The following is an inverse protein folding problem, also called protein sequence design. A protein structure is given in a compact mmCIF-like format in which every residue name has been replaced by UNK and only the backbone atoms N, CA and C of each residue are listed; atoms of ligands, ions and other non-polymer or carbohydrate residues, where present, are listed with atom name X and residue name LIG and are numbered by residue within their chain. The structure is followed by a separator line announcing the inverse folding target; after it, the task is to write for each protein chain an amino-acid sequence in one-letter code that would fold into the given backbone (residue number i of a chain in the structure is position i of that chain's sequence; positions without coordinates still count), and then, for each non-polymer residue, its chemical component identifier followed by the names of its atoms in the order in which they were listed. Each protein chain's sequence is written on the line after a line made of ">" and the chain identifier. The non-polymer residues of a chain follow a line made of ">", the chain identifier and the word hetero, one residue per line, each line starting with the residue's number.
data_IF_248887657945
#
_entry.id   IF_248887657945
#
_cell.length_a   1.000
_cell.length_b   1.000
_cell.length_c   1.000
_cell.angle_alpha   90.00
_cell.angle_beta   90.00
_cell.angle_gamma   90.00
#
_symmetry.space_group_name_H-M   'P 1'
#
loop_
_entity.id
_entity.type
_entity.pdbx_description
1 polymer ?
#
# COMPACT_ATOMS: atom_id res chain seq x y z
N UNK A 1 23.88 -16.98 -14.67
CA UNK A 1 22.51 -16.96 -14.77
C UNK A 1 22.47 -16.31 -16.40
N UNK A 2 22.00 -17.17 -17.17
CA UNK A 2 21.12 -16.75 -18.70
C UNK A 2 20.11 -15.50 -18.15
N UNK A 3 21.02 -14.29 -18.66
CA UNK A 3 19.49 -13.43 -18.98
C UNK A 3 18.69 -13.94 -19.50
N UNK A 4 17.34 -14.34 -19.22
CA UNK A 4 15.77 -14.30 -19.96
C UNK A 4 15.80 -13.15 -20.67
N UNK A 5 16.18 -12.91 -22.31
CA UNK A 5 15.84 -11.70 -23.18
C UNK A 5 14.12 -11.47 -22.94
N UNK A 6 13.91 -10.30 -22.73
CA UNK A 6 12.33 -10.25 -22.43
C UNK A 6 12.16 -10.24 -23.61
N UNK A 7 10.89 -10.37 -24.96
CA UNK A 7 11.03 -9.70 -25.95
C UNK A 7 10.03 -8.92 -26.15
N UNK A 8 9.30 -8.81 -25.26
CA UNK A 8 8.07 -7.86 -25.37
C UNK A 8 7.63 -7.16 -24.21
N UNK A 9 7.23 -6.18 -23.77
CA UNK A 9 6.07 -5.78 -22.90
C UNK A 9 4.98 -4.91 -23.43
N UNK A 10 3.50 -5.46 -23.23
CA UNK A 10 2.54 -4.89 -23.33
C UNK A 10 2.55 -3.79 -21.91
N UNK A 11 1.62 -3.00 -22.57
CA UNK A 11 0.79 -1.75 -21.84
C UNK A 11 -0.70 -1.57 -21.81
N UNK A 12 -0.93 -1.55 -20.59
CA UNK A 12 -2.50 -1.30 -20.90
C UNK A 12 -2.74 -0.05 -19.43
N UNK A 13 -3.51 0.59 -19.95
CA UNK A 13 -4.15 1.92 -19.22
C UNK A 13 -5.58 2.08 -18.77
N UNK A 14 -5.46 1.88 -17.38
CA UNK A 14 -6.84 2.24 -16.62
C UNK A 14 -7.29 3.72 -17.20
N UNK A 15 -8.59 3.66 -17.90
CA UNK A 15 -8.63 5.26 -18.15
C UNK A 15 -9.34 5.89 -17.25
N UNK A 16 -9.97 5.62 -15.82
CA UNK A 16 -10.06 6.27 -15.14
C UNK A 16 -9.39 4.84 -13.80
N UNK A 17 -8.61 6.04 -12.91
CA UNK A 17 -7.35 5.22 -12.18
C UNK A 17 -8.50 4.51 -11.29
N UNK A 18 -9.51 5.28 -10.63
CA UNK A 18 -10.52 4.23 -9.65
C UNK A 18 -11.20 3.19 -9.94
N UNK A 19 -11.94 3.26 -10.95
CA UNK A 19 -12.12 1.92 -11.52
C UNK A 19 -11.10 1.10 -11.92
N UNK A 20 -9.69 1.40 -12.29
CA UNK A 20 -9.06 0.57 -12.89
C UNK A 20 -8.63 -0.27 -11.20
N UNK A 21 -8.67 0.35 -10.16
CA UNK A 21 -8.23 0.25 -9.05
C UNK A 21 -9.10 -1.46 -9.10
N UNK A 22 -10.34 -0.69 -8.76
CA UNK A 22 -11.36 -1.72 -8.10
C UNK A 22 -11.65 -2.32 -8.98
N UNK A 23 -11.38 -2.56 -10.37
CA UNK A 23 -11.48 -3.98 -11.03
C UNK A 23 -9.59 -4.70 -10.68
N UNK A 24 -8.97 -3.67 -10.44
CA UNK A 24 -7.92 -5.03 -9.55
C UNK A 24 -7.81 -5.06 -8.65
N UNK A 25 -8.54 -5.11 -7.88
CA UNK A 25 -9.07 -5.47 -6.22
C UNK A 25 -10.20 -6.72 -6.45
N UNK A 26 -11.06 -6.19 -7.32
CA UNK A 26 -12.15 -7.28 -7.28
C UNK A 26 -12.12 -8.27 -8.54
N UNK A 27 -12.51 -9.34 -7.89
CA UNK A 27 -11.92 -10.81 -8.89
C UNK A 27 -13.00 -11.06 -9.52
N UNK A 28 -14.37 -10.73 -9.74
CA UNK A 28 -15.41 -11.26 -10.41
C UNK A 28 -16.08 -9.80 -11.26
N UNK A 29 -15.38 -8.87 -11.73
CA UNK A 29 -15.64 -7.66 -12.17
C UNK A 29 -15.68 -7.74 -13.87
N UNK A 30 -17.06 -7.65 -14.51
CA UNK A 30 -17.38 -7.50 -15.59
C UNK A 30 -16.69 -6.79 -16.24
N UNK A 31 -16.66 -5.61 -15.39
CA UNK A 31 -15.97 -4.39 -16.17
C UNK A 31 -14.76 -3.91 -16.55
N UNK A 32 -14.28 -3.70 -17.66
CA UNK A 32 -13.26 -3.60 -18.16
C UNK A 32 -12.62 -1.94 -18.41
N UNK A 33 -12.42 -1.18 -17.56
CA UNK A 33 -11.80 0.50 -17.72
C UNK A 33 -10.64 0.23 -18.27
N UNK A 34 -10.06 -0.74 -18.87
CA UNK A 34 -8.65 -0.98 -19.75
C UNK A 34 -8.80 -0.36 -21.18
N UNK A 35 -8.00 0.40 -21.58
CA UNK A 35 -6.97 0.52 -22.37
C UNK A 35 -6.03 0.04 -23.24
N UNK A 36 -6.20 -0.98 -24.07
CA UNK A 36 -5.29 -1.74 -24.48
C UNK A 36 -5.16 -1.66 -26.39
N UNK A 37 -3.79 -2.18 -27.17
CA UNK A 37 -3.91 -2.87 -28.21
C UNK A 37 -2.63 -3.95 -28.44
N UNK A 38 -3.21 -4.93 -27.56
CA UNK A 38 -2.15 -5.46 -27.73
C UNK A 38 -2.00 -6.62 -29.38
N UNK A 39 -1.52 -6.13 -30.50
CA UNK A 39 -1.31 -6.46 -31.16
C UNK A 39 -1.14 -7.86 -31.70
N UNK A 40 0.42 -8.49 -31.85
CA UNK A 40 1.15 -9.64 -31.49
C UNK A 40 1.10 -10.42 -30.13
N UNK A 41 -0.09 -10.51 -29.19
CA UNK A 41 0.35 -10.90 -27.54
C UNK A 41 0.46 -12.12 -27.64
N UNK A 42 1.11 -12.77 -27.20
CA UNK A 42 1.75 -14.38 -26.34
C UNK A 42 0.88 -14.69 -25.26
N UNK A 43 0.20 -15.71 -24.80
CA UNK A 43 0.05 -16.18 -23.70
C UNK A 43 0.95 -15.87 -22.33
N UNK A 44 1.55 -15.19 -21.48
CA UNK A 44 2.00 -15.26 -20.68
C UNK A 44 3.43 -13.88 -21.06
N UNK A 45 2.94 -12.98 -21.81
CA UNK A 45 3.70 -12.10 -21.95
C UNK A 45 3.63 -10.64 -21.02
N UNK A 46 4.71 -10.23 -20.42
CA UNK A 46 4.33 -9.07 -19.09
C UNK A 46 3.59 -7.88 -19.63
N UNK A 47 2.81 -7.87 -18.89
CA UNK A 47 1.85 -6.21 -18.61
C UNK A 47 2.53 -5.33 -18.11
N UNK A 48 2.71 -4.30 -18.65
CA UNK A 48 2.66 -3.11 -17.62
C UNK A 48 1.50 -2.59 -17.42
N UNK A 49 1.10 -1.89 -15.93
CA UNK A 49 -0.65 -1.24 -15.84
C UNK A 49 0.04 -0.07 -15.43
N UNK A 50 -0.60 0.86 -16.41
CA UNK A 50 -0.34 2.32 -16.03
C UNK A 50 -1.94 2.60 -15.72
N UNK A 51 -1.99 3.90 -14.81
CA UNK A 51 -3.14 4.07 -14.21
C UNK A 51 -2.91 5.88 -14.98
N UNK A 52 -4.43 6.31 -15.31
CA UNK A 52 -4.68 7.50 -15.43
C UNK A 52 -4.55 8.21 -13.87
N UNK A 53 -3.49 8.70 -13.24
CA UNK A 53 -3.88 8.99 -11.88
C UNK A 53 -3.00 10.93 -12.65
N UNK A 54 -3.11 11.73 -11.73
CA UNK A 54 -2.24 13.10 -11.58
C UNK A 54 -0.76 13.18 -10.76
N UNK A 55 0.17 13.41 -11.00
CA UNK A 55 0.58 12.69 -12.61
C UNK A 55 0.30 11.24 -12.50
N UNK A 56 0.28 10.71 -14.44
CA UNK A 56 0.11 9.23 -14.20
C UNK A 56 1.15 8.57 -13.79
N UNK A 57 0.70 7.45 -13.42
CA UNK A 57 1.59 6.23 -12.88
C UNK A 57 1.53 5.08 -13.33
N UNK A 58 2.61 3.81 -13.23
CA UNK A 58 2.36 2.30 -13.25
C UNK A 58 2.62 1.89 -12.20
N UNK A 59 2.59 0.47 -12.18
CA UNK A 59 2.39 0.04 -11.26
C UNK A 59 3.97 -0.55 -11.25
N UNK A 60 3.93 -1.23 -9.92
CA UNK A 60 5.54 -1.89 -10.27
C UNK A 60 5.74 -3.19 -10.16
N UNK A 61 4.38 -3.82 -9.90
CA UNK A 61 4.31 -5.30 -10.21
C UNK A 61 3.71 -5.65 -11.91
N UNK A 62 3.99 -6.56 -12.40
CA UNK A 62 3.22 -6.87 -13.98
C UNK A 62 2.29 -7.63 -14.17
N UNK A 63 0.85 -7.49 -14.86
CA UNK A 63 0.46 -8.49 -15.09
C UNK A 63 0.96 -9.54 -16.02
N UNK A 64 0.49 -10.18 -16.91
CA UNK A 64 0.10 -11.14 -17.87
C UNK A 64 -1.07 -11.02 -18.92
N UNK A 65 -0.36 -12.04 -20.15
CA UNK A 65 -1.60 -12.16 -21.32
C UNK A 65 -1.67 -13.73 -20.17
N UNK A 66 -3.33 -13.44 -20.60
CA UNK A 66 -3.87 -15.08 -20.18
C UNK A 66 -4.06 -15.70 -21.30
N UNK A 67 -4.64 -17.02 -21.05
CA UNK A 67 -4.79 -18.12 -22.06
C UNK A 67 -6.15 -17.97 -22.83
N UNK A 68 -6.76 -16.83 -22.90
CA UNK A 68 -7.67 -16.51 -23.59
C UNK A 68 -7.27 -15.15 -24.12
N UNK A 69 -6.00 -14.94 -24.51
CA UNK A 69 -5.31 -13.97 -25.04
C UNK A 69 -5.63 -12.40 -24.53
N UNK A 70 -5.84 -12.25 -22.97
CA UNK A 70 -6.46 -11.06 -22.28
C UNK A 70 -5.35 -10.65 -21.04
N UNK A 71 -5.73 -9.75 -20.56
CA UNK A 71 -4.96 -9.02 -19.56
C UNK A 71 -5.56 -10.16 -18.53
N UNK A 72 -4.42 -11.18 -18.35
CA UNK A 72 -4.78 -11.45 -16.83
C UNK A 72 -4.22 -11.16 -15.44
N UNK A 73 -5.10 -10.74 -14.00
CA UNK A 73 -4.20 -9.71 -13.51
C UNK A 73 -4.58 -11.38 -12.35
N UNK A 74 -4.62 -12.08 -12.39
CA UNK A 74 -4.41 -13.47 -11.13
C UNK A 74 -3.37 -14.05 -10.85
N UNK A 75 -2.03 -13.20 -11.33
CA UNK A 75 -0.57 -13.36 -11.51
C UNK A 75 0.03 -12.17 -10.50
N UNK A 76 -1.02 -11.27 -10.73
CA UNK A 76 -0.42 -9.99 -9.32
C UNK A 76 -0.38 -10.47 -8.23
N UNK A 77 0.70 -10.91 -7.87
CA UNK A 77 1.02 -11.00 -6.25
C UNK A 77 0.34 -10.07 -5.64
N UNK A 78 -0.97 -10.55 -4.46
CA UNK A 78 -1.70 -9.35 -3.57
C UNK A 78 -0.86 -9.68 -2.12
N UNK A 79 -0.13 -10.15 -1.78
CA UNK A 79 0.67 -10.67 -1.09
C UNK A 79 1.83 -9.04 -0.56
N UNK A 80 2.58 -9.47 0.77
CA UNK A 80 2.85 -8.26 1.24
C UNK A 80 4.92 -8.14 0.72
N UNK A 81 4.76 -7.23 0.15
CA UNK A 81 4.53 -5.75 0.34
C UNK A 81 3.51 -5.31 -0.78
N UNK A 82 2.59 -4.70 -0.58
CA UNK A 82 1.19 -4.17 -1.73
C UNK A 82 2.34 -4.01 -2.89
N UNK A 83 1.53 -4.39 -4.25
CA UNK A 83 1.86 -3.38 -5.45
C UNK A 83 2.21 -1.82 -5.67
N UNK A 84 3.45 -1.38 -5.26
CA UNK A 84 3.93 -0.22 -5.59
C UNK A 84 3.26 0.32 -7.15
N UNK A 85 3.47 2.19 -6.92
CA UNK A 85 2.96 3.07 -7.87
C UNK A 85 4.77 3.70 -8.58
N UNK A 86 4.87 3.94 -9.36
CA UNK A 86 5.90 4.76 -9.94
C UNK A 86 4.75 6.13 -10.94
N UNK A 87 5.20 7.02 -10.31
CA UNK A 87 5.08 8.23 -11.10
C UNK A 87 5.96 7.82 -12.79
N UNK A 88 5.10 7.91 -14.43
CA UNK A 88 5.81 8.07 -15.31
C UNK A 88 6.98 8.84 -15.76
N UNK A 89 6.78 9.98 -14.78
CA UNK A 89 8.17 11.07 -15.17
C UNK A 89 9.18 10.62 -14.85
N UNK A 90 8.79 10.43 -13.39
CA UNK A 90 10.12 9.39 -13.16
C UNK A 90 10.65 8.53 -13.61
N UNK A 91 9.67 7.08 -13.76
CA UNK A 91 10.22 6.17 -14.76
C UNK A 91 10.78 6.43 -15.90
N UNK A 92 10.61 7.41 -16.77
CA UNK A 92 10.83 7.69 -18.01
C UNK A 92 12.43 8.72 -17.51
N UNK A 93 12.43 9.45 -16.87
CA UNK A 93 13.97 9.43 -16.17
C UNK A 93 15.17 8.39 -15.71
N UNK A 94 14.52 7.30 -15.67
CA UNK A 94 15.30 6.23 -15.12
C UNK A 94 15.22 5.86 -16.54
N UNK A 95 14.21 5.55 -16.77
CA UNK A 95 14.33 4.31 -17.99
C UNK A 95 14.93 5.10 -19.67
N UNK A 96 15.47 6.17 -19.47
CA UNK A 96 15.67 6.80 -20.55
C UNK A 96 15.03 6.43 -22.17
N UNK A 97 13.95 6.82 -22.02
CA UNK A 97 13.12 6.10 -23.35
C UNK A 97 13.77 6.75 -24.84
N UNK A 98 14.54 6.21 -25.39
CA UNK A 98 14.87 6.50 -26.66
C UNK A 98 14.03 7.74 -27.54
N UNK A 99 13.82 8.95 -27.29
CA UNK A 99 13.37 10.00 -28.32
C UNK A 99 12.05 10.09 -27.53
N UNK A 100 11.04 11.25 -28.01
CA UNK A 100 10.24 12.00 -27.61
C UNK A 100 8.39 10.80 -27.69
N UNK A 101 8.80 9.70 -27.29
CA UNK A 101 7.99 8.94 -27.49
C UNK A 101 6.98 8.78 -25.93
N UNK A 102 5.88 9.64 -25.84
CA UNK A 102 5.01 9.93 -24.74
C UNK A 102 4.87 7.99 -24.39
N UNK A 103 5.31 7.49 -23.26
CA UNK A 103 5.09 5.94 -23.06
C UNK A 103 3.62 5.61 -22.85
N UNK A 104 2.69 6.52 -22.81
CA UNK A 104 1.11 6.30 -23.10
C UNK A 104 0.75 6.29 -24.31
N UNK A 105 1.57 6.73 -25.23
CA UNK A 105 1.04 6.30 -26.67
C UNK A 105 1.50 5.09 -27.71
N UNK A 106 2.53 4.37 -26.45
CA UNK A 106 3.06 3.13 -26.70
C UNK A 106 2.48 1.70 -26.49
N UNK A 107 1.28 1.11 -26.58
CA UNK A 107 0.79 0.10 -26.26
C UNK A 107 1.88 -1.45 -25.99
N UNK A 108 2.69 -1.36 -26.92
CA UNK A 108 3.81 -2.28 -26.53
C UNK A 108 5.22 -1.93 -26.53
N UNK A 109 6.68 -2.24 -25.73
CA UNK A 109 7.83 -2.07 -25.73
C UNK A 109 8.30 -3.53 -26.22
N UNK A 110 9.60 -3.46 -27.43
CA UNK A 110 10.24 -4.64 -27.25
C UNK A 110 11.60 -4.09 -27.08
N UNK A 111 12.16 -6.23 -26.90
CA UNK A 111 13.14 -6.01 -26.98
C UNK A 111 14.06 -5.18 -25.79
N UNK A 112 15.25 -4.29 -25.68
CA UNK A 112 15.85 -3.63 -24.82
C UNK A 112 15.32 -2.91 -24.01
N UNK A 113 14.12 -2.07 -24.83
CA UNK A 113 13.54 -1.17 -24.32
C UNK A 113 12.29 -1.90 -23.23
N UNK A 114 11.30 -2.68 -23.35
CA UNK A 114 11.09 -4.02 -22.81
C UNK A 114 12.08 -4.49 -21.40
N UNK A 115 13.01 -4.94 -21.92
CA UNK A 115 13.78 -5.26 -20.70
C UNK A 115 14.33 -4.07 -19.77
N UNK A 116 14.46 -2.96 -19.97
CA UNK A 116 14.63 -1.24 -19.34
C UNK A 116 13.76 -1.31 -18.41
N UNK A 117 12.17 -1.53 -18.89
CA UNK A 117 11.21 -0.39 -18.23
C UNK A 117 10.93 -1.63 -17.06
N UNK A 118 11.29 -3.08 -17.35
CA UNK A 118 10.93 -4.45 -16.35
C UNK A 118 11.94 -4.03 -15.12
N UNK A 119 13.16 -3.95 -15.96
CA UNK A 119 14.38 -3.73 -14.72
C UNK A 119 13.70 -2.31 -13.72
N UNK A 120 13.87 -1.67 -14.32
CA UNK A 120 13.40 -0.20 -13.62
C UNK A 120 12.30 -0.20 -13.15
N UNK A 121 11.12 -0.75 -12.95
CA UNK A 121 10.20 -1.11 -12.01
C UNK A 121 10.23 -2.61 -10.75
N UNK A 122 11.46 -3.24 -11.27
CA UNK A 122 11.90 -4.08 -10.21
C UNK A 122 12.86 -3.16 -8.94
N UNK A 123 13.61 -2.54 -9.62
CA UNK A 123 14.64 -1.35 -9.13
C UNK A 123 13.43 -0.86 -8.37
N UNK A 124 12.35 0.27 -8.80
CA UNK A 124 11.80 0.79 -7.83
C UNK A 124 10.99 -0.16 -6.95
N UNK A 125 10.64 -0.90 -7.20
CA UNK A 125 9.84 -1.95 -5.91
C UNK A 125 11.11 -2.08 -4.70
N UNK A 126 12.35 -2.69 -5.17
CA UNK A 126 13.01 -3.15 -3.92
C UNK A 126 13.97 -1.47 -3.64
N UNK A 127 13.96 -0.75 -4.47
CA UNK A 127 14.47 0.64 -3.48
C UNK A 127 13.58 1.17 -2.60
N UNK A 128 12.46 1.29 -2.61
CA UNK A 128 11.51 2.18 -2.13
C UNK A 128 11.16 3.32 -2.87
N UNK A 129 11.64 3.53 -4.16
CA UNK A 129 11.39 4.25 -5.02
C UNK A 129 9.84 4.81 -5.41
N UNK A 130 9.03 4.01 -4.82
CA UNK A 130 7.86 4.29 -5.28
C UNK A 130 7.19 5.28 -4.43
N UNK A 131 5.56 5.31 -5.28
CA UNK A 131 4.90 6.49 -4.98
C UNK A 131 4.49 6.61 -3.44
N UNK A 132 4.63 7.38 -2.60
CA UNK A 132 3.94 7.06 -0.99
C UNK A 132 2.63 7.17 -1.11
N UNK A 133 1.77 6.82 0.10
CA UNK A 133 0.45 6.63 0.29
C UNK A 133 0.16 7.89 0.74
N UNK A 134 0.96 9.00 1.13
CA UNK A 134 0.93 9.93 1.80
C UNK A 134 0.84 11.46 0.44
N UNK A 135 0.11 12.18 1.16
CA UNK A 135 -0.26 13.97 -0.27
C UNK A 135 -1.40 13.46 -0.61
N UNK A 136 -2.06 14.14 -0.99
CA UNK A 136 -3.25 14.76 -1.57
C UNK A 136 -2.79 14.55 -2.92
N UNK A 137 -1.81 13.89 -3.77
CA UNK A 137 -2.12 13.39 -4.75
C UNK A 137 -3.35 12.19 -5.69
N UNK A 138 -3.57 12.32 -6.60
CA UNK A 138 -4.25 11.17 -7.22
C UNK A 138 -3.53 9.53 -7.28
N UNK A 139 -2.14 9.59 -7.00
CA UNK A 139 -1.54 8.52 -7.01
C UNK A 139 -1.56 7.86 -5.62
N UNK A 140 -1.27 9.29 -4.91
CA UNK A 140 -1.33 8.84 -3.15
C UNK A 140 -3.10 7.63 -2.85
N UNK A 141 -4.05 8.45 -3.62
CA UNK A 141 -5.33 8.18 -3.35
C UNK A 141 -5.37 6.76 -4.22
N UNK A 142 -4.72 6.46 -5.14
CA UNK A 142 -4.67 5.04 -5.56
C UNK A 142 -3.48 4.52 -4.92
N UNK A 143 -2.74 4.50 -4.28
CA UNK A 143 -1.84 3.80 -3.56
C UNK A 143 -2.22 3.18 -2.17
N UNK A 144 -2.80 4.15 -1.92
CA UNK A 144 -4.05 3.77 -0.36
C UNK A 144 -5.16 2.71 -0.70
N UNK A 145 -6.04 2.96 -1.85
CA UNK A 145 -6.97 1.91 -2.11
C UNK A 145 -5.92 0.51 -2.76
N UNK A 146 -5.41 0.50 -3.34
CA UNK A 146 -4.16 -0.72 -3.75
C UNK A 146 -3.91 -1.20 -2.55
N UNK A 147 -3.30 -0.60 -1.50
CA UNK A 147 -2.69 -1.11 -0.44
C UNK A 147 -3.70 -1.34 0.99
N UNK A 148 -4.82 -1.04 0.72
CA UNK A 148 -6.00 -1.65 1.32
C UNK A 148 -5.97 -2.64 1.20
N UNK A 149 -6.23 -3.30 -0.35
CA UNK A 149 -6.57 -4.99 -0.56
C UNK A 149 -8.05 -5.24 -0.34
N UNK A 150 -8.91 -4.25 -1.06
CA UNK A 150 -9.88 -4.44 -0.64
C UNK A 150 -11.09 -4.36 0.95
N UNK A 151 -10.30 -4.51 1.25
CA UNK A 151 -10.60 -4.06 2.82
C UNK A 151 -10.94 -2.64 3.57
N UNK A 152 -11.70 -2.56 4.29
CA UNK A 152 -12.17 -0.90 5.09
C UNK A 152 -10.61 -1.04 6.21
N UNK A 153 -10.13 -0.17 6.32
CA UNK A 153 -9.19 0.39 7.34
C UNK A 153 -9.42 0.29 8.70
N UNK A 154 -10.94 1.02 8.92
CA UNK A 154 -11.53 0.92 9.95
C UNK A 154 -12.31 -0.29 10.70
N UNK A 155 -12.82 -1.09 9.99
CA UNK A 155 -13.09 -2.32 10.45
C UNK A 155 -12.67 -3.95 10.01
N UNK A 156 -11.55 -3.48 9.17
CA UNK A 156 -11.04 -4.99 8.26
C UNK A 156 -12.57 -5.49 7.29
N UNK A 157 -13.32 -5.25 7.35
CA UNK A 157 -14.19 -5.82 6.18
C UNK A 157 -14.43 -5.51 4.79
N UNK A 158 -14.76 -6.60 4.06
CA UNK A 158 -14.18 -6.64 2.74
C UNK A 158 -15.17 -5.40 1.91
N UNK A 159 -14.46 -4.70 1.85
CA UNK A 159 -15.16 -3.36 0.75
C UNK A 159 -16.09 -4.06 -0.50
N UNK A 160 -17.29 -3.29 -0.66
CA UNK A 160 -18.49 -3.81 -1.52
C UNK A 160 -17.83 -3.17 -3.02
N UNK A 161 -16.92 -3.85 -3.91
CA UNK A 161 -16.50 -3.22 -5.38
C UNK A 161 -17.23 -3.85 -6.26
N UNK A 162 -18.15 -4.90 -6.05
CA UNK A 162 -19.23 -4.90 -7.06
C UNK A 162 -19.64 -4.02 -8.17
N UNK A 163 -20.00 -3.95 -9.11
CA UNK A 163 -21.19 -3.59 -10.22
C UNK A 163 -21.23 -1.58 -10.13
N UNK A 164 -22.58 -0.96 -10.75
CA UNK A 164 -21.78 0.30 -10.63
C UNK A 164 -21.93 1.18 -9.84
N UNK A 165 -22.16 0.76 -8.53
CA UNK A 165 -22.29 1.37 -7.20
C UNK A 165 -20.99 1.31 -6.17
N UNK A 166 -19.57 0.71 -6.45
CA UNK A 166 -18.52 0.15 -6.22
C UNK A 166 -17.75 1.62 -6.30
N UNK A 167 -17.46 2.62 -6.46
CA UNK A 167 -17.42 3.88 -6.34
C UNK A 167 -17.53 4.75 -5.44
N UNK A 168 -18.98 4.21 -4.92
CA UNK A 168 -19.60 4.86 -3.68
C UNK A 168 -19.52 4.16 -2.55
N UNK A 169 -18.94 3.00 -2.29
CA UNK A 169 -19.27 2.31 -0.95
C UNK A 169 -18.30 2.49 -0.53
N UNK A 170 -17.23 3.20 -0.62
CA UNK A 170 -15.84 3.73 0.19
C UNK A 170 -15.68 5.16 -0.27
N UNK A 171 -14.77 5.13 1.04
CA UNK A 171 -13.96 6.75 1.24
C UNK A 171 -12.84 6.71 1.27
N UNK A 172 -11.91 7.42 0.36
CA UNK A 172 -10.54 7.24 0.51
C UNK A 172 -9.76 8.36 0.91
N UNK A 173 -9.20 8.41 2.23
CA UNK A 173 -8.49 9.36 3.08
C UNK A 173 -6.80 9.52 2.63
N UNK A 174 -6.89 10.74 2.31
CA UNK A 174 -5.47 11.17 1.97
C UNK A 174 -5.19 12.15 2.83
N UNK A 175 -3.85 12.25 3.73
CA UNK A 175 -3.46 12.55 4.06
C UNK A 175 -2.06 13.15 3.96
N UNK A 176 -1.37 14.83 4.49
CA UNK A 176 -0.48 14.65 4.29
C UNK A 176 0.95 13.96 4.48
N UNK A 177 2.24 14.31 3.72
CA UNK A 177 3.36 13.30 4.68
C UNK A 177 3.39 13.83 5.76
N UNK A 178 3.89 12.48 7.36
CA UNK A 178 4.15 13.00 8.48
C UNK A 178 5.42 13.67 8.46
N UNK A 179 6.07 14.90 8.95
CA UNK A 179 6.67 15.32 9.39
C UNK A 179 6.98 14.12 10.31
N UNK A 180 8.64 13.68 10.28
CA UNK A 180 9.28 12.46 10.95
C UNK A 180 9.39 13.31 12.71
N UNK A 181 8.79 13.13 13.83
CA UNK A 181 8.62 13.44 15.00
C UNK A 181 10.26 13.10 15.71
N UNK A 182 11.24 14.11 15.96
CA UNK A 182 12.12 13.13 16.77
C UNK A 182 11.82 12.61 17.73
N UNK A 183 12.16 11.12 17.81
CA UNK A 183 11.60 10.16 19.04
C UNK A 183 12.17 11.02 19.87
N UNK A 184 11.13 10.87 21.27
CA UNK A 184 11.60 11.12 22.50
C UNK A 184 12.00 10.92 23.22
N UNK A 185 12.87 10.29 24.17
CA UNK A 185 13.96 9.58 24.68
C UNK A 185 12.38 9.25 25.84
N UNK A 186 11.94 8.10 26.29
CA UNK A 186 11.48 7.82 27.31
C UNK A 186 12.37 6.53 28.56
N UNK A 187 12.22 7.15 29.68
CA UNK A 187 13.01 6.48 30.87
C UNK A 187 11.87 5.32 31.51
N UNK A 188 12.39 4.12 31.07
CA UNK A 188 11.32 2.72 31.19
C UNK A 188 12.17 2.71 32.64
N UNK A 189 11.11 2.50 33.67
CA UNK A 189 12.15 1.18 34.83
C UNK A 189 12.02 -0.01 34.50
N UNK A 190 13.13 -0.22 34.85
CA UNK A 190 13.34 -2.09 34.91
C UNK A 190 12.24 -3.31 34.32
N UNK A 191 10.83 -2.73 35.53
CA UNK A 191 9.72 -3.46 35.11
C UNK A 191 9.05 -3.70 33.57
N UNK A 192 9.03 -2.44 33.10
CA UNK A 192 8.60 -2.49 32.03
C UNK A 192 9.50 -2.74 30.71
N UNK A 193 10.07 -2.95 30.72
CA UNK A 193 11.31 -3.69 29.52
C UNK A 193 10.57 -4.83 28.92
N UNK A 194 10.27 -4.31 27.31
CA UNK A 194 9.90 -5.54 27.04
C UNK A 194 10.76 -6.50 26.73
N UNK A 195 10.04 -7.71 26.63
CA UNK A 195 10.79 -9.26 27.44
C UNK A 195 12.08 -9.71 25.73
N UNK A 196 11.59 -8.92 24.88
CA UNK A 196 12.23 -9.14 23.37
C UNK A 196 13.90 -8.56 23.63
N UNK A 197 13.97 -8.00 24.70
CA UNK A 197 15.56 -7.37 24.55
C UNK A 197 16.10 -8.18 25.50
N UNK A 198 17.10 -9.12 24.57
CA UNK A 198 18.15 -9.75 24.98
C UNK A 198 19.69 -9.21 25.16
N UNK A 199 19.87 -8.51 26.41
CA UNK A 199 20.69 -7.31 26.19
C UNK A 199 20.62 -6.34 27.42
N UNK A 200 21.87 -5.59 27.77
CA UNK A 200 21.42 -4.56 28.67
C UNK A 200 20.83 -3.90 28.56
N UNK A 201 19.35 -3.74 29.47
CA UNK A 201 18.18 -2.61 29.10
C UNK A 201 19.23 -1.59 29.17
N UNK A 202 18.69 -0.59 28.01
CA UNK A 202 19.24 0.73 27.69
C UNK A 202 18.62 1.67 28.58
N UNK A 203 19.28 2.58 29.15
CA UNK A 203 19.31 3.68 30.26
C UNK A 203 17.89 4.20 29.83
N UNK A 204 17.56 4.93 28.27
CA UNK A 204 16.33 5.17 27.77
C UNK A 204 15.96 4.20 26.45
N UNK A 205 14.57 3.43 26.37
CA UNK A 205 13.99 3.79 25.16
C UNK A 205 13.36 4.71 24.59
N UNK A 206 13.41 4.31 23.13
CA UNK A 206 12.72 5.70 22.50
C UNK A 206 11.31 4.86 22.09
N UNK A 207 10.11 5.46 22.40
CA UNK A 207 8.92 5.47 21.94
C UNK A 207 8.91 5.91 21.18
N UNK A 208 8.72 5.12 19.40
CA UNK A 208 8.24 6.41 18.24
C UNK A 208 6.86 6.98 18.12
N UNK A 209 7.51 8.67 18.40
CA UNK A 209 6.02 9.20 18.06
C UNK A 209 5.07 9.19 17.17
N UNK A 210 4.12 8.85 17.68
CA UNK A 210 2.61 8.36 16.49
C UNK A 210 2.59 9.61 15.05
N UNK A 211 2.23 9.47 14.43
CA UNK A 211 1.92 10.83 13.32
C UNK A 211 0.89 11.46 13.54
N UNK A 212 0.42 12.41 13.12
CA UNK A 212 -1.10 12.59 13.85
C UNK A 212 -2.14 12.20 12.74
N UNK A 213 -1.98 11.95 11.55
CA UNK A 213 -3.01 11.05 10.69
C UNK A 213 -2.43 9.94 9.79
N UNK A 214 -3.13 9.38 9.34
CA UNK A 214 -3.06 7.82 8.60
C UNK A 214 -3.84 8.27 7.29
N UNK A 215 -3.36 7.74 6.30
CA UNK A 215 -4.61 7.75 4.90
C UNK A 215 -4.94 6.08 5.39
N UNK A 216 -6.24 6.41 4.72
CA UNK A 216 -7.05 4.79 5.00
C UNK A 216 -8.24 4.76 3.57
N UNK A 217 -8.81 3.76 3.91
CA UNK A 217 -9.88 3.50 3.21
C UNK A 217 -11.02 2.99 3.76
N UNK A 218 -11.57 4.06 3.85
CA UNK A 218 -13.39 3.55 4.62
C UNK A 218 -14.45 3.13 4.02
N UNK A 219 -15.33 2.36 4.69
CA UNK A 219 -16.89 2.06 4.40
C UNK A 219 -17.38 2.94 5.01
N UNK A 220 -18.81 3.19 4.31
CA UNK A 220 -19.47 3.81 4.43
C UNK A 220 -20.02 4.46 6.39
N UNK A 221 -19.86 2.91 6.32
CA UNK A 221 -20.56 2.35 7.79
C UNK A 221 -19.17 3.34 9.00
N UNK A 222 -17.73 3.37 8.74
CA UNK A 222 -17.16 3.68 9.38
C UNK A 222 -16.12 5.07 8.99
N UNK A 223 -16.78 5.79 7.92
CA UNK A 223 -16.93 7.01 7.28
C UNK A 223 -17.55 7.64 8.18
N UNK A 224 -18.85 6.90 8.19
CA UNK A 224 -20.06 7.77 8.95
C UNK A 224 -19.43 7.92 10.43
N UNK A 225 -19.33 6.46 11.28
CA UNK A 225 -18.98 6.52 12.60
C UNK A 225 -17.81 7.76 13.16
N UNK A 226 -16.97 7.75 12.23
CA UNK A 226 -15.76 8.85 12.67
C UNK A 226 -16.16 9.94 12.42
N UNK A 227 -16.92 10.34 11.18
CA UNK A 227 -17.15 12.11 11.28
C UNK A 227 -18.46 12.09 12.64
N UNK A 228 -19.42 11.62 12.54
CA UNK A 228 -20.75 11.38 13.87
C UNK A 228 -19.70 11.73 15.72
N UNK A 229 -18.66 10.63 15.71
CA UNK A 229 -17.40 10.71 16.72
C UNK A 229 -17.14 12.00 16.86
N UNK A 230 -16.92 13.02 15.63
CA UNK A 230 -16.39 14.08 15.57
C UNK A 230 -14.55 13.70 15.30
N UNK A 231 -14.38 12.41 15.07
CA UNK A 231 -12.80 12.37 14.80
C UNK A 231 -12.28 13.13 13.59
N UNK A 232 -11.06 14.04 13.67
CA UNK A 232 -10.40 14.45 12.49
C UNK A 232 -9.59 13.38 11.57
N UNK A 233 -9.03 12.40 12.91
CA UNK A 233 -7.33 11.83 12.58
C UNK A 233 -8.28 10.38 12.66
N UNK A 234 -7.75 9.77 11.81
CA UNK A 234 -7.96 8.11 11.23
C UNK A 234 -7.27 7.40 12.70
N UNK A 235 -6.18 8.12 12.75
CA UNK A 235 -5.67 7.34 14.35
C UNK A 235 -6.15 7.16 15.36
N UNK A 236 -7.19 8.67 15.83
CA UNK A 236 -7.96 9.07 16.97
C UNK A 236 -9.11 7.62 17.07
N UNK A 237 -9.65 7.71 15.89
CA UNK A 237 -11.09 6.79 15.50
C UNK A 237 -10.53 5.60 15.74
N UNK A 238 -9.04 4.97 14.84
CA UNK A 238 -8.95 3.22 15.65
C UNK A 238 -8.83 3.16 17.03
N UNK A 239 -7.48 4.12 17.47
CA UNK A 239 -7.40 3.81 18.57
C UNK A 239 -9.01 4.24 19.46
N UNK A 240 -9.52 4.65 19.15
CA UNK A 240 -10.88 4.67 20.10
C UNK A 240 -11.88 3.45 20.21
N UNK A 241 -11.33 2.39 19.34
CA UNK A 241 -12.02 1.14 19.43
C UNK A 241 -11.20 0.12 19.98
N UNK A 242 -10.27 0.55 20.42
CA UNK A 242 -9.22 0.05 21.12
C UNK A 242 -9.39 0.31 22.78
N UNK A 243 -8.95 -1.22 23.25
CA UNK A 243 -9.22 -1.02 24.94
C UNK A 243 -8.32 0.06 25.54
N UNK A 244 -8.73 0.77 26.86
CA UNK A 244 -8.05 1.75 27.22
C UNK A 244 -6.94 0.64 28.14
N UNK A 245 -6.18 1.28 28.46
CA UNK A 245 -4.68 0.72 28.98
C UNK A 245 -5.01 0.72 30.51
N UNK A 246 -5.20 -0.51 31.00
CA UNK A 246 -5.14 -0.87 32.31
C UNK A 246 -4.44 -0.26 33.47
N UNK A 247 -3.46 0.13 33.01
CA UNK A 247 -2.02 0.94 33.82
C UNK A 247 -2.13 2.57 33.92
N UNK A 248 -2.55 3.34 33.14
CA UNK A 248 -2.44 4.57 32.91
C UNK A 248 -3.64 4.91 32.16
N UNK A 249 -4.75 4.50 31.54
CA UNK A 249 -5.90 4.70 31.31
C UNK A 249 -5.99 5.22 30.41
N UNK A 250 -4.92 5.41 29.39
CA UNK A 250 -4.64 6.19 27.79
C UNK A 250 -5.33 5.42 27.13
N UNK A 251 -6.35 6.01 26.18
CA UNK A 251 -6.92 5.49 24.76
C UNK A 251 -5.94 5.42 23.61
N UNK A 252 -4.81 4.81 23.81
CA UNK A 252 -3.69 4.76 22.84
C UNK A 252 -2.83 3.58 22.68
N UNK A 253 -3.79 2.73 22.28
CA UNK A 253 -3.37 1.09 22.49
C UNK A 253 -3.10 0.37 21.68
N UNK A 254 -2.11 -0.23 21.11
CA UNK A 254 -1.42 -0.72 19.95
C UNK A 254 -1.96 -2.26 19.66
N UNK A 255 -2.43 -2.88 18.82
CA UNK A 255 -2.64 -4.27 18.82
C UNK A 255 -1.96 -5.31 18.64
N UNK A 256 -1.28 -6.42 19.20
CA UNK A 256 -0.22 -7.32 19.02
C UNK A 256 -0.26 -8.00 17.90
N UNK A 257 0.95 -8.06 16.53
CA UNK A 257 0.76 -8.07 15.31
C UNK A 257 1.86 -9.29 15.58
N UNK A 258 1.66 -10.42 14.99
CA UNK A 258 3.10 -11.47 14.69
C UNK A 258 2.90 -12.18 13.69
N UNK A 259 4.35 -12.00 12.88
CA UNK A 259 4.39 -12.50 11.51
C UNK A 259 6.04 -11.84 11.15
N UNK A 260 6.50 -12.23 10.14
CA UNK A 260 7.71 -11.92 9.21
C UNK A 260 6.97 -10.52 8.72
N UNK A 261 7.76 -9.74 8.93
CA UNK A 261 7.74 -8.45 8.18
C UNK A 261 8.66 -8.23 7.29
N UNK A 262 8.11 -7.76 6.06
CA UNK A 262 8.34 -7.80 4.61
C UNK A 262 8.45 -6.29 4.57
N UNK A 263 7.91 -5.53 5.32
CA UNK A 263 7.86 -3.75 4.91
C UNK A 263 8.27 -2.95 6.14
N UNK A 264 8.27 -1.76 6.24
CA UNK A 264 8.79 -0.90 6.99
C UNK A 264 7.50 0.09 6.84
N UNK A 265 6.37 0.16 6.47
CA UNK A 265 5.03 0.67 6.79
C UNK A 265 3.87 0.47 7.41
N UNK A 266 4.07 0.13 8.43
CA UNK A 266 2.87 -0.22 9.86
C UNK A 266 2.29 0.74 10.19
N UNK A 267 1.04 0.35 10.07
CA UNK A 267 0.12 1.13 10.57
C UNK A 267 0.65 1.23 12.24
N UNK A 268 0.40 2.85 12.54
CA UNK A 268 0.68 3.21 14.04
C UNK A 268 -0.38 2.24 14.60
N UNK A 269 -1.42 1.85 14.52
CA UNK A 269 -2.05 0.80 15.64
C UNK A 269 -1.98 -0.72 16.38
N UNK A 270 -1.00 -1.19 15.37
CA UNK A 270 -0.47 -2.16 14.99
C UNK A 270 1.10 -2.28 16.05
N UNK A 271 1.10 -3.37 16.89
CA UNK A 271 2.61 -3.67 17.49
C UNK A 271 3.07 -4.94 16.77
N UNK A 272 4.25 -5.02 15.46
CA UNK A 272 4.57 -5.97 15.24
C UNK A 272 5.95 -6.24 16.19
N UNK A 273 5.70 -7.72 16.64
CA UNK A 273 6.48 -8.29 17.57
C UNK A 273 7.09 -9.43 17.36
N UNK A 274 7.74 -9.86 15.51
CA UNK A 274 8.09 -10.99 15.16
C UNK A 274 7.09 -12.12 15.40
N UNK A 275 7.94 -13.20 15.30
CA UNK A 275 7.31 -14.51 14.93
C UNK A 275 6.90 -15.55 16.25
N UNK A 276 7.23 -14.89 17.17
CA UNK A 276 7.21 -15.27 18.59
C UNK A 276 5.64 -14.61 19.10
N UNK A 277 4.83 -15.79 18.84
CA UNK A 277 3.56 -15.83 19.73
C UNK A 277 3.54 -15.51 21.04
N UNK A 278 3.28 -13.94 21.76
CA UNK A 278 3.22 -14.18 23.64
C UNK A 278 1.72 -13.81 23.73
N UNK A 279 1.38 -13.63 24.90
CA UNK A 279 0.26 -13.88 25.77
C UNK A 279 -0.46 -12.59 25.72
N UNK A 280 0.57 -11.50 25.56
CA UNK A 280 0.28 -10.15 25.86
C UNK A 280 -0.40 -9.61 24.54
N UNK A 281 -1.45 -9.06 24.60
CA UNK A 281 -2.42 -8.71 22.90
C UNK A 281 -2.02 -7.42 22.95
N UNK A 282 -1.81 -6.78 23.78
CA UNK A 282 -2.04 -5.29 23.29
C UNK A 282 -0.67 -3.95 24.26
N UNK A 283 -0.16 -3.10 23.72
CA UNK A 283 0.98 -2.40 23.95
C UNK A 283 0.21 -0.83 24.08
N UNK A 284 0.35 -0.22 25.37
CA UNK A 284 0.42 1.15 25.35
C UNK A 284 1.51 1.69 24.89
N UNK A 285 0.91 3.06 23.90
CA UNK A 285 1.87 3.80 23.20
C UNK A 285 2.54 5.26 24.27
N UNK A 286 1.56 4.94 25.18
CA UNK A 286 2.03 6.17 26.26
C UNK A 286 3.02 5.89 27.40
N UNK A 287 2.72 4.90 27.75
CA UNK A 287 3.41 4.29 29.11
C UNK A 287 4.36 2.92 28.65
N UNK A 288 4.34 2.27 27.44
CA UNK A 288 4.51 1.01 27.18
C UNK A 288 4.42 -0.38 27.57
N UNK A 289 3.75 -0.12 29.02
CA UNK A 289 3.00 -1.40 29.27
C UNK A 289 2.10 -2.29 28.83
N UNK A 290 2.41 -3.84 28.73
CA UNK A 290 1.97 -4.60 26.96
C UNK A 290 0.95 -5.69 28.68
N UNK A 291 -0.10 -5.99 27.96
CA UNK A 291 -0.89 -7.24 28.14
C UNK A 291 -1.74 -8.13 28.11
#
# INVERSE_FOLDING_TARGET
>A
VTQTVIERLHIVEGADWKDAVITLLEDRSSYRPWRYGFGEAHIGDPVAIVLNTDPPSVMTRLGRIGPDGRFDRAEITWGLPSPGLVDLGTLARVVRFAGDEDPRKVWQLRGDAATRMILALTDCDADGKRSTRFGHSTIAAAATLLHSCGRCTGCGAVLDLLGARARDAFRIRTVDFPERPQPQPVIMEATNVPSYFYGPIPDKCWLPELPADWPGVLCLRCDTAMRDGGFTSLIDYLFSQHPRCPYCGAQRTQSAQFGQVFHLDFPPWDDYRGCARRKDNWTCTVCGSQW
#
